data_IF_594444919181
#
_entry.id   IF_594444919181
#
_cell.length_a   1.000
_cell.length_b   1.000
_cell.length_c   1.000
_cell.angle_alpha   90.00
_cell.angle_beta   90.00
_cell.angle_gamma   90.00
#
_symmetry.space_group_name_H-M   'P 1'
#
loop_
_entity.id
_entity.type
_entity.pdbx_description
1 polymer ?
#
# COMPACT_ATOMS: atom_id res chain seq x y z
N UNK A 1 11.19 -4.00 -4.11
CA UNK A 1 10.32 -4.90 -3.54
C UNK A 1 10.49 -4.78 -2.47
N UNK A 2 11.87 -5.21 -1.99
CA UNK A 2 12.69 -5.08 -0.70
C UNK A 2 12.59 -4.21 -0.03
N UNK A 3 12.16 -3.50 0.93
CA UNK A 3 11.97 -2.04 1.10
C UNK A 3 12.87 -2.52 2.65
N UNK A 4 13.31 -1.39 3.63
CA UNK A 4 14.40 -1.85 4.37
C UNK A 4 13.77 -1.91 5.52
N UNK A 5 12.04 -2.41 5.74
CA UNK A 5 11.22 -2.31 6.82
C UNK A 5 10.63 -3.53 7.25
N UNK A 6 11.03 -4.05 8.81
CA UNK A 6 11.53 -4.88 8.76
C UNK A 6 10.31 -5.79 8.74
N UNK A 7 8.48 -5.47 8.85
CA UNK A 7 7.62 -6.32 8.42
C UNK A 7 7.17 -6.49 6.88
N UNK A 8 7.86 -6.13 5.99
CA UNK A 8 7.88 -6.23 4.87
C UNK A 8 9.01 -7.18 4.66
N UNK A 9 10.30 -7.85 5.19
CA UNK A 9 10.69 -9.25 5.62
C UNK A 9 9.89 -10.34 6.12
N UNK A 10 9.22 -9.80 7.07
CA UNK A 10 8.46 -10.82 7.87
C UNK A 10 7.40 -11.54 7.11
N UNK A 11 6.89 -10.81 5.95
CA UNK A 11 5.89 -11.18 4.77
C UNK A 11 6.32 -12.11 3.85
N UNK A 12 8.06 -11.88 3.49
CA UNK A 12 8.52 -12.45 2.53
C UNK A 12 8.34 -13.92 3.14
N UNK A 13 9.26 -13.85 4.42
CA UNK A 13 9.49 -14.90 5.30
C UNK A 13 8.62 -16.07 5.21
N UNK A 14 7.09 -15.35 5.72
CA UNK A 14 6.12 -16.32 5.76
C UNK A 14 5.52 -16.91 4.72
N UNK A 15 5.79 -16.07 3.31
CA UNK A 15 5.44 -16.84 2.23
C UNK A 15 6.36 -18.05 2.12
N UNK A 16 7.74 -18.09 2.42
CA UNK A 16 8.48 -19.29 2.35
C UNK A 16 8.34 -19.87 3.32
N UNK A 17 8.03 -19.89 4.51
CA UNK A 17 7.83 -20.94 5.38
C UNK A 17 6.42 -21.48 5.24
N UNK A 18 5.61 -21.06 4.34
CA UNK A 18 4.33 -21.48 4.59
C UNK A 18 3.38 -21.47 5.48
N UNK A 19 3.49 -20.40 6.03
CA UNK A 19 2.05 -19.79 7.37
C UNK A 19 1.52 -18.79 6.13
N UNK A 20 0.67 -18.81 6.52
CA UNK A 20 -0.94 -18.02 5.57
C UNK A 20 -0.53 -16.11 5.94
N UNK A 21 -0.89 -15.85 5.02
CA UNK A 21 -0.19 -14.26 4.94
C UNK A 21 -0.44 -13.62 3.86
N UNK A 22 -1.50 -14.00 3.07
CA UNK A 22 -2.12 -13.44 1.68
C UNK A 22 -0.77 -13.46 0.76
N UNK A 23 0.02 -13.86 0.61
CA UNK A 23 1.02 -13.75 -0.39
C UNK A 23 1.71 -15.36 -0.75
N UNK A 24 1.68 -16.00 -1.67
CA UNK A 24 2.17 -17.50 -1.58
C UNK A 24 4.03 -17.06 -2.23
N UNK A 25 4.90 -18.06 -2.15
CA UNK A 25 5.84 -17.85 -2.64
C UNK A 25 6.42 -17.82 -4.14
N UNK A 26 4.93 -18.52 -4.68
CA UNK A 26 4.96 -18.17 -6.32
C UNK A 26 4.75 -17.05 -6.66
N UNK A 27 3.95 -16.05 -6.09
CA UNK A 27 3.87 -14.54 -5.77
C UNK A 27 5.11 -13.70 -6.10
N UNK A 28 5.46 -14.22 -4.98
CA UNK A 28 7.35 -13.09 -4.59
C UNK A 28 8.20 -13.75 -5.79
N UNK A 29 8.52 -15.14 -6.33
CA UNK A 29 9.13 -15.89 -6.82
C UNK A 29 8.66 -14.83 -8.38
N UNK A 30 7.77 -14.49 -8.85
CA UNK A 30 7.04 -14.22 -10.36
C UNK A 30 7.25 -12.56 -9.65
N UNK A 31 7.33 -12.25 -8.78
CA UNK A 31 7.66 -10.45 -9.11
C UNK A 31 9.34 -10.39 -8.99
N UNK A 32 10.11 -10.95 -8.77
CA UNK A 32 11.45 -10.97 -8.47
C UNK A 32 11.83 -11.34 -10.18
N UNK A 33 10.86 -12.19 -10.75
CA UNK A 33 11.27 -12.93 -11.90
C UNK A 33 11.07 -11.62 -12.88
N UNK A 34 9.95 -10.84 -13.11
CA UNK A 34 9.76 -10.27 -13.46
C UNK A 34 10.56 -9.22 -13.81
N UNK A 35 10.82 -8.37 -12.81
CA UNK A 35 11.92 -7.44 -12.31
C UNK A 35 13.56 -7.78 -12.97
N UNK A 36 14.04 -8.70 -12.79
CA UNK A 36 14.81 -9.53 -13.61
C UNK A 36 14.81 -9.43 -15.01
N UNK A 37 14.04 -10.20 -15.59
CA UNK A 37 13.27 -10.43 -16.94
C UNK A 37 13.26 -9.24 -17.76
N UNK A 38 12.30 -8.07 -17.30
CA UNK A 38 12.45 -6.64 -18.19
C UNK A 38 13.72 -5.84 -17.52
N UNK A 39 14.28 -6.14 -16.69
CA UNK A 39 15.14 -5.39 -16.52
C UNK A 39 14.85 -4.01 -16.13
N UNK A 40 14.00 -3.68 -14.85
CA UNK A 40 13.25 -2.88 -14.70
C UNK A 40 13.57 -2.02 -13.23
N UNK A 41 14.52 -2.54 -12.69
CA UNK A 41 14.81 -2.56 -11.24
C UNK A 41 15.31 -0.80 -11.08
N UNK A 42 16.01 -0.58 -12.48
CA UNK A 42 16.81 0.76 -12.06
C UNK A 42 15.43 1.85 -12.74
N UNK A 43 14.80 1.54 -13.71
CA UNK A 43 13.52 2.45 -13.94
C UNK A 43 12.35 2.42 -12.65
N UNK A 44 12.22 1.64 -11.99
CA UNK A 44 11.29 1.35 -10.73
C UNK A 44 11.65 2.36 -9.69
N UNK A 45 13.23 2.43 -9.65
CA UNK A 45 13.77 3.04 -8.77
C UNK A 45 13.52 4.67 -9.00
N UNK A 46 13.74 5.43 -10.49
CA UNK A 46 13.81 6.38 -11.00
C UNK A 46 12.92 7.16 -10.61
N UNK A 47 11.36 6.71 -9.47
CA UNK A 47 10.42 7.23 -8.86
C UNK A 47 11.09 8.14 -7.72
N UNK A 48 11.72 7.69 -6.51
CA UNK A 48 12.83 7.54 -6.12
C UNK A 48 13.17 8.71 -5.86
N UNK A 49 14.57 8.65 -6.71
CA UNK A 49 15.66 9.51 -7.30
C UNK A 49 14.63 11.12 -7.95
N UNK A 50 13.78 10.89 -8.42
CA UNK A 50 12.67 12.13 -9.16
C UNK A 50 11.66 12.87 -8.40
N UNK A 51 11.68 12.30 -7.38
CA UNK A 51 10.67 12.86 -6.21
C UNK A 51 11.37 13.74 -5.60
N UNK A 52 10.61 15.06 -5.46
CA UNK A 52 11.56 15.97 -4.93
C UNK A 52 10.19 16.58 -4.08
N UNK A 53 9.01 15.81 -3.58
CA UNK A 53 8.09 16.03 -3.13
C UNK A 53 8.25 15.30 -1.82
N UNK A 54 8.54 16.71 -0.43
CA UNK A 54 8.37 16.16 1.20
C UNK A 54 6.99 15.08 1.45
N UNK A 55 7.53 14.39 2.00
CA UNK A 55 6.70 12.90 2.08
C UNK A 55 5.27 13.26 2.72
N UNK A 56 5.50 14.07 3.83
CA UNK A 56 4.24 14.09 4.58
C UNK A 56 3.57 15.73 4.18
N UNK A 57 3.79 16.14 3.25
CA UNK A 57 3.79 17.12 2.92
C UNK A 57 1.91 17.34 2.18
N UNK A 58 1.47 18.10 2.25
CA UNK A 58 -0.02 18.20 1.80
C UNK A 58 -0.43 18.50 0.38
N UNK A 59 -0.90 17.87 -0.42
CA UNK A 59 -0.52 17.95 -2.17
C UNK A 59 -1.53 18.56 -2.63
N UNK A 60 -2.39 18.96 -1.97
CA UNK A 60 -3.69 20.26 -2.68
C UNK A 60 -4.19 19.35 -3.81
N UNK A 61 -4.94 18.00 -2.97
CA UNK A 61 -5.86 16.92 -3.77
C UNK A 61 -7.38 17.56 -3.69
N UNK A 62 -7.90 18.16 -4.71
CA UNK A 62 -9.18 18.82 -4.22
C UNK A 62 -10.52 17.56 -5.02
N UNK A 63 -10.32 16.36 -4.97
CA UNK A 63 -10.88 15.52 -5.34
C UNK A 63 -11.44 14.38 -4.11
N UNK A 64 -12.49 13.83 -4.12
CA UNK A 64 -13.06 12.95 -3.42
C UNK A 64 -12.01 12.09 -3.10
N UNK A 65 -11.72 11.91 -1.50
CA UNK A 65 -10.62 10.61 -0.97
C UNK A 65 -11.36 10.06 -0.09
N UNK A 66 -10.78 8.88 -0.30
CA UNK A 66 -11.04 7.10 0.73
C UNK A 66 -9.39 7.59 1.48
N UNK A 67 -9.73 6.91 2.63
CA UNK A 67 -8.12 6.55 2.98
C UNK A 67 -8.60 5.45 4.24
N UNK A 68 -7.81 4.32 3.52
CA UNK A 68 -8.29 3.08 4.58
C UNK A 68 -6.75 2.87 5.25
N UNK A 69 -6.67 2.98 6.67
CA UNK A 69 -4.82 2.43 7.30
C UNK A 69 -5.11 0.98 7.52
N UNK A 70 -4.10 0.02 7.36
CA UNK A 70 -3.91 -1.18 7.07
C UNK A 70 -2.82 -1.18 8.64
N UNK A 71 -2.94 -1.93 9.34
CA UNK A 71 -2.21 -2.45 10.74
C UNK A 71 -0.76 -2.29 10.80
N UNK A 72 -0.37 -3.28 9.58
CA UNK A 72 1.11 -3.51 9.40
C UNK A 72 1.79 -2.36 8.19
N UNK A 73 1.20 -1.19 8.35
CA UNK A 73 1.57 -0.10 7.57
C UNK A 73 2.69 0.65 8.07
N UNK A 74 3.62 1.34 7.83
CA UNK A 74 5.19 1.74 8.03
C UNK A 74 4.54 3.15 8.40
N UNK A 75 3.96 3.77 8.45
CA UNK A 75 3.31 5.36 8.74
C UNK A 75 1.70 5.67 8.78
N UNK A 76 0.90 4.46 9.73
CA UNK A 76 -0.57 4.52 9.89
C UNK A 76 -1.09 6.43 10.19
N UNK A 77 -1.46 6.82 9.19
CA UNK A 77 -2.27 7.79 9.20
C UNK A 77 -3.65 8.06 10.13
N UNK A 78 -3.35 8.65 11.15
CA UNK A 78 -4.36 9.32 12.28
C UNK A 78 -4.65 9.79 11.49
N UNK A 79 -6.62 9.77 11.64
CA UNK A 79 -7.48 10.60 11.03
C UNK A 79 -7.81 11.83 10.92
N UNK A 80 -7.30 12.50 11.94
CA UNK A 80 -6.92 14.09 11.91
C UNK A 80 -5.59 14.91 10.84
N UNK A 81 -5.19 13.65 10.58
CA UNK A 81 -4.22 14.04 9.68
C UNK A 81 -4.54 13.88 8.24
N UNK A 82 -5.41 12.81 7.91
CA UNK A 82 -5.55 12.69 6.93
C UNK A 82 -6.74 13.42 6.24
N UNK A 83 -7.88 13.96 7.37
CA UNK A 83 -8.72 15.29 7.61
C UNK A 83 -8.54 16.20 7.22
N UNK A 84 -6.80 16.98 7.91
CA UNK A 84 -6.23 18.06 7.57
C UNK A 84 -5.85 18.05 5.99
N UNK A 85 -5.53 17.08 5.61
CA UNK A 85 -4.06 16.81 4.59
C UNK A 85 -5.74 16.66 3.32
N UNK A 86 -7.05 15.89 3.18
CA UNK A 86 -7.60 15.80 2.03
C UNK A 86 -9.03 16.87 2.78
N UNK A 87 -9.40 17.80 2.27
CA UNK A 87 -10.73 18.50 2.44
C UNK A 87 -12.19 17.71 1.96
N UNK A 88 -11.71 16.93 1.02
CA UNK A 88 -12.94 15.89 0.63
C UNK A 88 -12.88 14.50 0.83
N UNK A 89 -12.46 14.09 2.26
CA UNK A 89 -12.19 13.04 2.81
C UNK A 89 -14.00 12.54 2.62
N UNK A 90 -14.16 11.57 2.15
CA UNK A 90 -15.54 11.02 1.87
C UNK A 90 -15.43 9.98 2.73
N UNK A 91 -14.39 9.05 3.08
CA UNK A 91 -14.52 7.48 3.69
C UNK A 91 -12.89 8.02 4.79
N UNK A 92 -12.60 7.27 5.81
CA UNK A 92 -11.84 6.76 6.49
C UNK A 92 -12.34 5.51 7.61
N UNK A 93 -11.56 4.19 6.95
CA UNK A 93 -11.10 3.28 7.71
C UNK A 93 -9.93 2.55 8.47
N UNK A 94 -10.02 1.77 9.11
CA UNK A 94 -9.03 1.07 9.82
C UNK A 94 -8.97 -0.38 9.51
N UNK A 95 -8.18 -1.09 8.60
CA UNK A 95 -8.61 -1.99 8.15
C UNK A 95 -8.36 -3.80 9.25
N UNK A 96 -8.85 -4.61 9.72
CA UNK A 96 -8.77 -5.58 10.57
C UNK A 96 -7.25 -6.31 10.04
N UNK A 97 -6.72 -6.21 9.10
CA UNK A 97 -5.37 -6.91 8.40
C UNK A 97 -4.74 -6.27 7.25
N UNK A 98 -3.25 -6.83 6.76
CA UNK A 98 -2.92 -6.09 6.42
C UNK A 98 -1.79 -5.23 6.71
N UNK A 99 -1.07 -4.96 5.15
CA UNK A 99 0.21 -4.07 5.61
C UNK A 99 0.62 -3.52 4.24
N UNK A 100 1.87 -2.74 4.13
CA UNK A 100 2.14 -1.87 2.65
C UNK A 100 1.51 -2.28 1.42
N UNK A 101 1.62 -3.60 1.61
CA UNK A 101 1.46 -4.53 -0.08
C UNK A 101 -0.19 -4.95 -0.23
N UNK A 102 -1.11 -3.64 0.63
CA UNK A 102 -2.77 -4.18 0.77
C UNK A 102 -3.30 -4.61 -0.38
N UNK A 103 -2.70 -5.02 -2.29
CA UNK A 103 -3.56 -5.10 -2.52
C UNK A 103 -3.19 -6.67 -2.86
N UNK A 104 -1.93 -6.68 -2.51
CA UNK A 104 -1.36 -8.01 -2.65
C UNK A 104 -2.01 -8.65 -1.79
N UNK A 105 -1.81 -8.27 -0.55
CA UNK A 105 -1.74 -8.87 0.51
C UNK A 105 -3.34 -9.59 0.99
N UNK A 106 -4.41 -8.12 1.30
CA UNK A 106 -5.65 -8.14 1.16
C UNK A 106 -6.58 -7.91 0.28
N UNK A 107 -6.51 -8.34 -0.82
CA UNK A 107 -7.01 -7.87 -2.39
C UNK A 107 -8.61 -7.66 -1.82
N UNK A 108 -9.11 -8.91 -0.93
CA UNK A 108 -10.73 -8.83 -0.60
C UNK A 108 -11.24 -7.64 0.34
N UNK A 109 -10.22 -7.13 1.23
CA UNK A 109 -10.39 -5.97 1.92
C UNK A 109 -10.11 -4.80 1.42
N UNK A 110 -9.45 -4.90 0.33
CA UNK A 110 -8.56 -3.67 -0.27
C UNK A 110 -9.94 -3.02 -1.34
N UNK A 111 -10.47 -4.05 -1.76
CA UNK A 111 -11.65 -4.11 -3.19
C UNK A 111 -12.59 -3.44 -2.26
N UNK A 112 -12.86 -4.31 -1.23
CA UNK A 112 -14.26 -3.57 -0.33
C UNK A 112 -13.97 -1.86 0.01
N UNK A 113 -13.10 -1.94 0.28
CA UNK A 113 -12.61 -0.89 0.58
C UNK A 113 -12.70 0.64 -0.42
N UNK A 114 -12.03 0.11 -1.32
CA UNK A 114 -12.21 1.12 -2.58
C UNK A 114 -14.19 0.79 -2.73
N UNK A 115 -15.05 0.15 -2.96
CA UNK A 115 -16.24 0.57 -3.15
C UNK A 115 -16.96 1.06 -2.09
N UNK A 116 -16.58 0.86 -0.59
CA UNK A 116 -17.29 1.70 0.07
C UNK A 116 -17.15 3.41 0.24
N UNK A 117 -15.47 3.41 -1.01
CA UNK A 117 -15.20 4.99 -0.66
C UNK A 117 -15.97 5.96 -2.08
N UNK A 118 -16.26 4.56 -2.55
CA UNK A 118 -16.97 5.05 -3.55
C UNK A 118 -18.18 5.03 -3.91
N UNK A 119 -19.00 4.62 -3.07
CA UNK A 119 -20.63 4.68 -3.12
C UNK A 119 -21.40 5.66 -3.14
N UNK A 120 -21.34 6.88 -2.69
CA UNK A 120 -21.71 8.21 -2.47
C UNK A 120 -21.47 8.41 -3.88
N UNK A 121 -20.59 8.24 -4.53
CA UNK A 121 -20.28 8.68 -5.94
C UNK A 121 -21.21 8.26 -7.25
N UNK A 122 -21.30 6.97 -7.02
CA UNK A 122 -22.55 6.22 -8.30
C UNK A 122 -23.43 7.03 -8.58
#
# INVERSE_FOLDING_TARGET
MIDHDEKSYELIERAFVGRAGGISRDDVLDNVTHYWLTKSGISASRLYWESHLGFFDIKGVDIPVGVTVFPDELYPAPRSWAEKAYPKLVHYNRAPEGGHFAAWEQPGVLSEEIRATFRSLR
#
